data_IF_062553233551
#
_entry.id   IF_062553233551
#
_cell.length_a   1.000
_cell.length_b   1.000
_cell.length_c   1.000
_cell.angle_alpha   90.00
_cell.angle_beta   90.00
_cell.angle_gamma   90.00
#
_symmetry.space_group_name_H-M   'P 1'
#
loop_
_entity.id
_entity.type
_entity.pdbx_description
1 polymer ?
#
# COMPACT_ATOMS: atom_id res chain seq x y z
N UNK A 1 64.85 17.85 15.82
CA UNK A 1 63.45 17.43 16.23
C UNK A 1 63.51 16.91 15.19
N UNK A 2 62.89 15.42 14.70
CA UNK A 2 63.39 15.14 13.52
C UNK A 2 61.39 14.26 13.43
N UNK A 3 60.81 14.88 12.19
CA UNK A 3 59.31 14.66 12.13
C UNK A 3 59.37 13.33 11.36
N UNK A 4 59.11 12.55 12.34
CA UNK A 4 58.47 10.91 11.77
C UNK A 4 56.84 11.34 11.17
N UNK A 5 56.74 11.61 9.50
CA UNK A 5 56.24 11.30 8.75
C UNK A 5 55.08 9.81 8.15
N UNK A 6 54.04 9.12 9.02
CA UNK A 6 54.12 7.90 8.88
C UNK A 6 53.16 7.34 7.54
N UNK A 7 53.98 7.03 6.60
CA UNK A 7 53.40 6.50 5.14
C UNK A 7 52.63 5.47 5.52
N UNK A 8 51.19 5.62 4.88
CA UNK A 8 50.25 4.38 5.22
C UNK A 8 50.00 4.12 3.66
N UNK A 9 50.45 2.91 3.71
CA UNK A 9 50.70 1.99 2.50
C UNK A 9 49.50 1.60 2.16
N UNK A 10 48.49 1.91 0.66
CA UNK A 10 47.35 1.19 0.41
C UNK A 10 47.46 0.26 0.28
N UNK A 11 45.58 -0.31 1.07
CA UNK A 11 45.37 -1.89 0.42
C UNK A 11 44.60 -1.85 0.00
N UNK A 12 44.92 -2.69 -1.07
CA UNK A 12 44.75 -3.42 -2.53
C UNK A 12 42.95 -4.31 -1.64
N UNK A 13 42.25 -4.21 -1.50
CA UNK A 13 40.85 -4.76 -1.65
C UNK A 13 40.57 -4.91 -2.70
N UNK A 14 40.69 -6.72 -2.89
CA UNK A 14 40.10 -7.77 -4.31
C UNK A 14 38.54 -7.70 -4.00
N UNK A 15 38.21 -7.16 -4.69
CA UNK A 15 36.69 -7.86 -4.80
C UNK A 15 36.13 -9.14 -5.61
N UNK A 16 36.39 -10.12 -5.19
CA UNK A 16 35.74 -11.23 -5.98
C UNK A 16 34.90 -11.02 -6.06
N UNK A 17 34.30 -10.86 -7.41
CA UNK A 17 32.49 -11.12 -7.97
C UNK A 17 32.77 -12.21 -8.26
N UNK A 18 32.06 -13.35 -7.39
CA UNK A 18 31.47 -14.45 -7.88
C UNK A 18 30.01 -14.80 -8.52
N UNK A 19 29.96 -14.85 -9.58
CA UNK A 19 28.54 -14.48 -10.64
C UNK A 19 27.48 -15.59 -9.91
N UNK A 20 26.72 -15.52 -8.96
CA UNK A 20 25.73 -16.29 -8.37
C UNK A 20 24.24 -16.66 -9.62
N UNK A 21 24.74 -16.96 -10.55
CA UNK A 21 23.48 -16.92 -11.85
C UNK A 21 22.73 -17.87 -11.98
N UNK A 22 23.00 -18.98 -11.12
CA UNK A 22 21.70 -20.33 -11.24
C UNK A 22 20.63 -20.42 -10.34
N UNK A 23 19.94 -20.00 -10.25
CA UNK A 23 18.53 -20.72 -9.44
C UNK A 23 17.27 -20.02 -11.05
N UNK A 24 16.79 -21.34 -10.98
CA UNK A 24 15.82 -21.24 -12.09
C UNK A 24 16.09 -21.70 -13.49
N UNK A 25 16.92 -22.76 -14.00
CA UNK A 25 16.87 -23.44 -15.25
C UNK A 25 14.96 -23.96 -15.64
N UNK A 26 14.76 -23.49 -16.57
CA UNK A 26 13.24 -23.86 -17.45
C UNK A 26 13.02 -25.54 -17.24
N UNK A 27 11.52 -26.09 -16.92
CA UNK A 27 11.09 -25.86 -18.77
C UNK A 27 9.67 -25.78 -18.92
N UNK A 28 8.83 -24.98 -19.90
CA UNK A 28 7.77 -24.97 -20.67
C UNK A 28 7.94 -26.29 -21.73
N UNK A 29 6.87 -26.69 -22.26
CA UNK A 29 5.28 -26.36 -22.26
C UNK A 29 3.90 -28.01 -21.81
N UNK A 30 3.14 -28.07 -21.74
CA UNK A 30 2.38 -29.24 -21.83
C UNK A 30 1.17 -28.40 -23.05
N UNK A 31 1.84 -29.10 -23.88
CA UNK A 31 0.84 -28.59 -25.27
C UNK A 31 -0.64 -30.27 -24.81
N UNK A 32 -1.73 -29.80 -24.75
CA UNK A 32 -2.63 -30.99 -24.45
C UNK A 32 -3.70 -31.23 -25.88
N UNK A 33 -2.98 -31.71 -26.66
CA UNK A 33 -3.84 -32.62 -27.84
C UNK A 33 -5.43 -31.87 -28.29
N UNK A 34 -5.43 -31.44 -29.84
CA UNK A 34 -6.22 -30.90 -30.05
C UNK A 34 -7.70 -33.03 -30.51
N UNK A 35 -8.56 -32.25 -29.76
CA UNK A 35 -10.58 -33.17 -30.79
C UNK A 35 -10.68 -33.19 -31.79
N UNK A 36 -10.17 -34.13 -32.85
CA UNK A 36 -10.78 -34.36 -34.07
C UNK A 36 -12.15 -34.94 -33.63
N UNK A 37 -13.06 -34.54 -34.58
CA UNK A 37 -14.33 -35.05 -34.32
C UNK A 37 -14.67 -35.93 -35.65
N UNK A 38 -14.38 -37.51 -35.43
CA UNK A 38 -14.25 -38.13 -36.92
C UNK A 38 -16.05 -38.28 -36.85
N UNK A 39 -16.74 -38.43 -38.10
CA UNK A 39 -17.84 -38.79 -38.38
C UNK A 39 -17.73 -40.30 -38.74
N UNK A 40 -19.00 -41.11 -38.18
CA UNK A 40 -19.16 -42.90 -37.56
C UNK A 40 -18.86 -43.49 -39.10
N UNK A 41 -17.66 -44.15 -39.13
CA UNK A 41 -17.76 -44.81 -39.94
C UNK A 41 -18.61 -46.38 -39.69
N UNK A 42 -19.53 -46.68 -40.73
CA UNK A 42 -19.95 -47.86 -40.66
C UNK A 42 -18.80 -48.63 -41.30
N UNK A 43 -18.30 -49.73 -40.35
CA UNK A 43 -16.93 -50.86 -40.71
C UNK A 43 -18.23 -51.87 -40.73
N UNK A 44 -18.51 -52.39 -42.11
CA UNK A 44 -19.25 -53.68 -42.26
C UNK A 44 -18.17 -54.67 -42.62
N UNK A 45 -17.85 -56.03 -41.30
CA UNK A 45 -17.61 -57.21 -41.64
C UNK A 45 -17.52 -57.89 -39.95
N UNK A 46 -18.30 -58.86 -40.28
CA UNK A 46 -18.26 -60.01 -39.74
C UNK A 46 -20.41 -59.69 -38.80
N UNK A 47 -20.95 -60.46 -40.12
CA UNK A 47 -21.94 -61.39 -40.18
C UNK A 47 -21.85 -62.85 -39.28
N UNK A 48 -22.95 -62.88 -38.08
CA UNK A 48 -22.74 -64.32 -38.21
C UNK A 48 -24.46 -64.81 -39.13
N UNK A 49 -24.37 -65.17 -39.54
CA UNK A 49 -25.55 -65.82 -40.29
C UNK A 49 -26.46 -67.03 -40.14
N UNK A 50 -27.72 -66.63 -38.80
CA UNK A 50 -28.92 -66.64 -38.73
C UNK A 50 -29.77 -66.65 -39.39
N UNK A 51 -30.59 -68.10 -39.73
CA UNK A 51 -31.53 -68.25 -40.71
C UNK A 51 -32.72 -68.15 -40.35
N UNK A 52 -34.17 -68.01 -40.95
CA UNK A 52 -35.26 -68.15 -40.48
C UNK A 52 -36.14 -67.12 -40.35
N UNK A 53 -36.77 -66.74 -41.18
CA UNK A 53 -38.46 -66.10 -40.99
C UNK A 53 -38.57 -64.59 -40.68
N UNK A 54 -38.84 -63.52 -40.83
CA UNK A 54 -40.11 -63.69 -41.92
C UNK A 54 -39.59 -62.88 -42.82
N UNK A 55 -39.90 -62.41 -44.38
CA UNK A 55 -40.02 -61.46 -45.10
C UNK A 55 -41.54 -60.94 -44.44
N UNK A 56 -41.27 -59.91 -43.77
CA UNK A 56 -42.32 -58.95 -43.80
C UNK A 56 -42.62 -58.18 -45.36
N UNK A 57 -43.32 -58.36 -46.04
CA UNK A 57 -43.61 -57.88 -47.29
C UNK A 57 -43.64 -56.54 -47.15
N UNK A 58 -43.46 -55.69 -48.16
CA UNK A 58 -44.03 -54.16 -48.51
C UNK A 58 -45.36 -54.58 -49.53
N UNK A 59 -46.15 -54.02 -48.55
CA UNK A 59 -47.56 -54.57 -48.56
C UNK A 59 -47.51 -52.72 -49.59
N UNK A 60 -47.79 -53.12 -51.05
CA UNK A 60 -48.60 -52.42 -51.80
C UNK A 60 -49.95 -53.43 -51.86
N UNK A 61 -51.35 -53.13 -51.22
CA UNK A 61 -52.21 -53.09 -51.67
C UNK A 61 -53.14 -52.14 -51.02
N UNK A 62 -54.54 -51.43 -51.43
CA UNK A 62 -54.42 -51.49 -52.56
C UNK A 62 -55.14 -50.01 -53.11
N UNK A 63 -55.36 -49.92 -54.66
CA UNK A 63 -56.27 -49.17 -55.25
C UNK A 63 -57.76 -49.16 -54.72
N UNK A 64 -58.36 -48.44 -53.86
CA UNK A 64 -59.36 -48.39 -53.60
C UNK A 64 -60.28 -46.87 -54.43
N UNK A 65 -61.20 -47.41 -55.92
CA UNK A 65 -61.87 -46.28 -56.51
C UNK A 65 -62.75 -45.22 -54.99
N UNK A 66 -62.01 -44.08 -55.35
CA UNK A 66 -63.04 -42.75 -54.96
C UNK A 66 -64.13 -42.81 -55.67
N UNK A 67 -65.34 -42.87 -55.23
CA UNK A 67 -66.67 -42.46 -55.83
C UNK A 67 -67.19 -41.68 -54.33
N UNK A 68 -67.12 -40.07 -53.97
CA UNK A 68 -67.78 -39.15 -53.16
C UNK A 68 -66.80 -38.52 -52.26
N UNK A 69 -67.04 -36.93 -52.55
CA UNK A 69 -67.35 -36.22 -52.28
C UNK A 69 -66.44 -35.97 -50.85
N UNK A 70 -65.79 -35.36 -50.36
CA UNK A 70 -64.85 -35.05 -49.42
C UNK A 70 -63.96 -33.79 -49.46
N UNK A 71 -63.47 -32.56 -49.12
CA UNK A 71 -62.93 -31.16 -49.13
C UNK A 71 -62.20 -31.71 -48.24
N UNK A 72 -60.43 -31.52 -49.23
CA UNK A 72 -59.23 -31.83 -48.63
C UNK A 72 -59.37 -30.72 -47.22
N UNK A 73 -58.70 -31.75 -46.45
CA UNK A 73 -57.86 -31.42 -45.11
C UNK A 73 -56.55 -30.58 -45.97
N UNK A 74 -56.43 -29.16 -45.50
CA UNK A 74 -54.74 -28.87 -45.35
C UNK A 74 -54.14 -29.15 -44.53
N UNK A 75 -53.41 -30.09 -43.95
CA UNK A 75 -52.50 -30.91 -43.01
C UNK A 75 -51.52 -29.79 -42.92
N UNK A 76 -51.67 -28.63 -41.95
CA UNK A 76 -50.31 -27.63 -41.59
C UNK A 76 -49.10 -28.77 -41.07
N UNK A 77 -48.34 -28.69 -42.37
CA UNK A 77 -46.75 -29.35 -41.54
C UNK A 77 -46.48 -28.50 -40.29
N UNK A 78 -46.24 -28.93 -39.20
CA UNK A 78 -45.76 -28.39 -37.94
C UNK A 78 -44.18 -28.20 -38.46
N UNK A 79 -43.81 -26.90 -39.16
CA UNK A 79 -42.67 -26.24 -39.55
C UNK A 79 -41.73 -26.26 -37.74
N UNK A 80 -40.72 -27.26 -37.37
CA UNK A 80 -40.35 -27.24 -36.67
C UNK A 80 -39.31 -26.22 -36.64
N UNK A 81 -39.69 -24.91 -35.95
CA UNK A 81 -38.65 -23.75 -36.06
C UNK A 81 -38.14 -24.55 -34.64
N UNK A 82 -36.33 -24.43 -35.36
CA UNK A 82 -35.40 -24.63 -34.49
C UNK A 82 -35.51 -23.45 -33.50
N UNK A 83 -35.77 -24.26 -32.42
CA UNK A 83 -36.33 -22.49 -31.04
C UNK A 83 -34.21 -22.62 -31.18
N UNK A 84 -33.99 -21.94 -31.49
CA UNK A 84 -32.35 -20.88 -31.53
C UNK A 84 -32.62 -20.80 -29.41
N UNK A 85 -32.28 -21.72 -28.65
CA UNK A 85 -32.51 -21.31 -27.62
C UNK A 85 -30.87 -20.07 -26.95
N UNK A 86 -31.54 -18.66 -27.16
CA UNK A 86 -30.04 -18.27 -27.43
C UNK A 86 -30.08 -17.97 -26.06
N UNK A 87 -28.87 -18.77 -25.71
CA UNK A 87 -28.08 -18.21 -24.25
C UNK A 87 -28.13 -17.52 -24.02
N UNK A 88 -28.87 -17.08 -22.70
CA UNK A 88 -28.35 -16.16 -21.96
C UNK A 88 -27.27 -16.64 -20.84
N UNK A 89 -26.31 -16.24 -21.45
CA UNK A 89 -24.71 -15.71 -20.69
C UNK A 89 -24.78 -14.21 -21.22
N UNK A 90 -24.25 -13.17 -20.48
CA UNK A 90 -24.49 -13.37 -19.02
C UNK A 90 -25.16 -11.58 -18.94
N UNK A 91 -25.98 -11.26 -18.28
CA UNK A 91 -25.75 -9.87 -18.44
C UNK A 91 -25.54 -9.50 -16.43
N UNK A 92 -25.37 -10.92 -16.23
CA UNK A 92 -24.67 -10.68 -14.34
C UNK A 92 -23.17 -10.36 -14.36
N UNK A 93 -22.73 -11.24 -15.42
CA UNK A 93 -21.05 -10.62 -15.76
C UNK A 93 -20.34 -9.38 -15.46
N UNK A 94 -21.31 -8.47 -16.94
CA UNK A 94 -21.53 -7.62 -17.46
C UNK A 94 -22.00 -6.68 -16.07
N UNK A 95 -22.88 -6.85 -15.28
CA UNK A 95 -23.38 -6.03 -14.37
C UNK A 95 -22.21 -6.36 -13.07
N UNK A 96 -21.40 -7.59 -12.86
CA UNK A 96 -20.32 -7.75 -11.66
C UNK A 96 -19.37 -7.02 -11.67
N UNK A 97 -19.04 -6.95 -13.57
CA UNK A 97 -18.28 -6.17 -13.53
C UNK A 97 -17.86 -4.69 -13.69
N UNK A 98 -19.20 -4.08 -14.34
CA UNK A 98 -19.21 -2.76 -13.98
C UNK A 98 -19.21 -2.62 -12.48
N UNK A 99 -19.62 -3.07 -11.79
CA UNK A 99 -20.09 -2.95 -10.10
C UNK A 99 -18.11 -2.82 -9.60
N UNK A 100 -17.36 -3.89 -10.00
CA UNK A 100 -16.58 -3.86 -9.77
C UNK A 100 -15.52 -2.44 -10.12
N UNK A 101 -15.82 -2.14 -11.57
CA UNK A 101 -14.86 -0.70 -12.12
C UNK A 101 -15.69 0.25 -11.19
N UNK A 102 -16.66 0.25 -10.71
CA UNK A 102 -17.81 1.39 -10.28
C UNK A 102 -16.79 1.98 -8.85
N UNK A 103 -17.07 0.29 -8.07
CA UNK A 103 -16.11 0.07 -6.41
C UNK A 103 -14.64 0.58 -7.02
N UNK A 104 -13.84 0.31 -7.95
CA UNK A 104 -12.65 0.98 -7.96
C UNK A 104 -12.47 1.95 -8.01
N UNK A 105 -13.09 2.59 -9.01
CA UNK A 105 -12.95 4.14 -9.48
C UNK A 105 -13.64 4.87 -7.88
N UNK A 106 -14.46 4.65 -7.29
CA UNK A 106 -15.14 5.35 -5.96
C UNK A 106 -14.05 4.71 -4.94
N UNK A 107 -13.12 3.67 -4.78
CA UNK A 107 -12.30 3.83 -3.95
C UNK A 107 -11.09 5.17 -4.21
N UNK A 108 -10.77 4.60 -5.27
CA UNK A 108 -9.50 5.58 -6.77
C UNK A 108 -9.56 7.24 -6.20
N UNK A 109 -11.04 7.34 -6.33
CA UNK A 109 -11.51 9.36 -6.06
C UNK A 109 -11.34 9.28 -4.51
N UNK A 110 -11.96 8.64 -4.14
CA UNK A 110 -11.94 8.65 -2.41
C UNK A 110 -10.58 9.32 -1.88
N UNK A 111 -9.88 8.40 -2.51
CA UNK A 111 -8.65 8.54 -1.81
C UNK A 111 -7.58 9.89 -2.35
N UNK A 112 -8.19 10.15 -3.49
CA UNK A 112 -7.36 11.00 -4.47
C UNK A 112 -7.64 12.33 -3.16
N UNK A 113 -9.03 12.68 -3.33
CA UNK A 113 -10.04 13.22 -2.57
C UNK A 113 -9.26 13.88 -0.77
N UNK A 114 -8.61 12.86 -0.32
CA UNK A 114 -8.45 12.44 1.29
C UNK A 114 -7.02 12.59 0.92
N UNK A 115 -6.11 12.54 0.09
CA UNK A 115 -4.97 12.80 -0.26
C UNK A 115 -4.57 14.81 -0.17
N UNK A 116 -5.94 15.15 -1.20
CA UNK A 116 -5.80 16.51 -1.84
C UNK A 116 -6.19 17.68 -0.46
N UNK A 117 -6.76 16.98 0.36
CA UNK A 117 -7.36 18.03 1.60
C UNK A 117 -6.27 17.63 2.29
N UNK A 118 -5.67 16.74 3.04
CA UNK A 118 -4.08 16.70 3.60
C UNK A 118 -3.07 17.19 2.72
N UNK A 119 -2.87 17.67 1.42
CA UNK A 119 -2.00 18.10 0.89
C UNK A 119 -2.32 20.16 0.81
N UNK A 120 -3.45 19.92 1.12
CA UNK A 120 -4.09 21.79 1.16
C UNK A 120 -3.88 22.15 2.31
N UNK A 121 -3.86 21.14 3.49
CA UNK A 121 -3.85 21.78 4.78
C UNK A 121 -2.41 21.87 5.15
N UNK A 122 -2.04 20.54 5.04
CA UNK A 122 0.14 20.87 5.28
C UNK A 122 0.49 22.13 4.30
N UNK A 123 -0.24 22.49 3.32
CA UNK A 123 0.23 23.54 2.31
C UNK A 123 0.07 25.21 2.76
N UNK A 124 -0.82 24.59 3.66
CA UNK A 124 -1.34 26.53 4.02
C UNK A 124 -1.27 26.55 5.48
N UNK A 125 -1.14 25.58 6.69
CA UNK A 125 -0.33 25.65 7.65
C UNK A 125 0.56 25.27 8.16
N UNK A 126 1.35 24.47 7.11
CA UNK A 126 3.09 23.50 7.61
C UNK A 126 3.17 22.48 8.21
N UNK A 127 4.25 21.98 7.59
CA UNK A 127 5.17 21.18 8.56
C UNK A 127 6.29 21.68 8.66
N UNK A 128 7.09 21.81 10.03
CA UNK A 128 6.99 20.76 10.77
C UNK A 128 5.70 20.71 11.81
N UNK A 129 6.00 20.34 12.28
CA UNK A 129 4.98 19.78 14.06
C UNK A 129 5.79 20.75 14.84
N UNK A 130 5.44 22.11 15.15
CA UNK A 130 6.12 23.05 16.28
C UNK A 130 5.06 22.68 17.75
N UNK A 131 6.18 22.41 18.85
CA UNK A 131 4.84 23.01 19.80
C UNK A 131 5.86 24.39 20.58
N UNK A 132 5.16 25.45 21.27
CA UNK A 132 5.52 26.43 21.62
C UNK A 132 4.71 26.56 23.49
N UNK A 133 5.67 26.94 24.01
CA UNK A 133 5.26 27.15 25.24
C UNK A 133 6.44 28.33 26.00
N UNK A 134 5.97 29.47 27.27
CA UNK A 134 6.47 30.47 27.75
C UNK A 134 6.88 30.12 28.83
N UNK A 135 7.76 30.44 29.31
CA UNK A 135 8.45 29.90 30.81
C UNK A 135 9.71 30.84 31.50
N UNK A 136 9.66 30.88 32.66
CA UNK A 136 10.85 32.09 32.99
C UNK A 136 11.88 31.37 33.77
N UNK A 137 12.80 31.11 32.88
CA UNK A 137 13.74 30.06 33.42
C UNK A 137 15.00 30.68 33.69
N UNK A 138 14.75 32.44 34.12
CA UNK A 138 16.05 32.57 34.75
C UNK A 138 17.20 33.25 33.59
N UNK A 139 16.67 33.43 31.97
CA UNK A 139 17.44 33.97 31.29
C UNK A 139 17.37 34.98 30.32
N UNK A 140 17.22 36.36 31.65
CA UNK A 140 17.06 37.67 31.07
C UNK A 140 15.05 37.81 31.30
N UNK A 141 14.60 36.81 31.63
CA UNK A 141 13.23 36.89 31.51
C UNK A 141 12.83 37.46 33.46
N UNK A 142 11.16 37.35 33.19
CA UNK A 142 10.15 38.07 34.45
C UNK A 142 8.84 37.33 34.19
N UNK A 143 7.84 37.57 34.92
CA UNK A 143 6.64 36.79 34.95
C UNK A 143 6.09 37.59 34.11
N UNK A 144 6.36 39.17 33.59
CA UNK A 144 5.91 40.07 32.67
C UNK A 144 6.04 39.83 31.50
N UNK A 145 7.36 38.93 31.01
CA UNK A 145 8.63 38.82 29.97
C UNK A 145 8.81 37.50 29.91
N UNK A 146 8.09 36.62 29.81
CA UNK A 146 8.62 35.36 30.11
C UNK A 146 9.82 34.85 28.93
N UNK A 147 10.33 33.92 28.72
CA UNK A 147 11.17 33.48 27.51
C UNK A 147 10.37 32.51 26.95
N UNK A 148 10.00 32.83 25.36
CA UNK A 148 9.34 31.99 24.62
C UNK A 148 10.02 30.52 24.21
N UNK A 149 9.39 29.87 23.91
CA UNK A 149 10.32 28.40 23.47
C UNK A 149 9.52 27.75 22.02
N UNK A 150 10.37 27.78 21.16
CA UNK A 150 9.64 26.64 20.11
C UNK A 150 10.38 25.18 19.80
N UNK A 151 9.99 24.53 20.08
CA UNK A 151 10.11 23.24 19.72
C UNK A 151 9.99 22.24 18.40
N UNK A 152 10.83 22.17 17.69
CA UNK A 152 10.55 22.03 15.90
C UNK A 152 11.31 20.76 16.16
N UNK A 153 10.31 19.84 15.52
CA UNK A 153 11.43 18.42 14.72
C UNK A 153 11.31 18.76 12.98
N UNK A 154 12.71 19.51 13.12
CA UNK A 154 12.53 20.25 11.69
C UNK A 154 13.53 18.31 10.55
N UNK A 155 12.48 17.86 10.07
CA UNK A 155 12.97 16.89 9.28
C UNK A 155 13.47 15.50 9.93
N UNK A 156 13.18 15.34 11.06
CA UNK A 156 14.19 14.21 12.00
C UNK A 156 15.22 14.93 13.10
N UNK A 157 15.43 16.29 13.07
CA UNK A 157 16.29 17.25 13.40
C UNK A 157 15.48 17.78 14.34
N UNK A 158 15.76 17.27 15.86
CA UNK A 158 15.15 18.04 16.94
C UNK A 158 15.73 19.74 17.45
N UNK A 159 15.36 20.93 17.69
CA UNK A 159 15.70 21.72 17.24
C UNK A 159 14.72 22.54 18.33
N UNK A 160 15.46 23.23 19.35
CA UNK A 160 14.80 23.98 20.64
C UNK A 160 15.23 25.59 20.21
N UNK A 161 14.38 26.24 20.02
CA UNK A 161 14.53 28.11 19.92
C UNK A 161 14.23 28.41 21.28
N UNK A 162 14.69 29.39 22.02
CA UNK A 162 14.63 30.15 23.36
C UNK A 162 14.91 31.64 22.14
N UNK A 163 13.72 32.56 23.19
CA UNK A 163 13.73 33.90 22.80
C UNK A 163 13.64 34.44 24.11
N UNK A 164 14.69 34.40 24.65
CA UNK A 164 14.47 34.99 26.09
C UNK A 164 14.05 36.56 26.36
N UNK A 165 12.97 36.50 27.53
CA UNK A 165 11.94 37.38 27.85
C UNK A 165 11.25 38.32 26.54
N UNK A 166 11.28 37.34 25.46
CA UNK A 166 10.43 37.32 23.98
C UNK A 166 11.09 38.53 23.05
N UNK A 167 12.56 38.26 23.39
CA UNK A 167 13.41 39.64 22.69
C UNK A 167 14.06 38.09 21.66
N UNK A 168 13.88 38.39 20.28
CA UNK A 168 14.44 38.28 19.16
C UNK A 168 15.59 38.07 19.21
N UNK A 169 16.06 39.56 19.39
CA UNK A 169 17.46 39.63 19.09
C UNK A 169 18.78 38.93 20.15
N UNK A 170 18.37 38.30 21.19
CA UNK A 170 18.74 37.46 21.78
C UNK A 170 18.37 35.87 21.66
N UNK A 171 17.66 35.34 20.32
CA UNK A 171 17.51 34.03 20.24
C UNK A 171 18.01 33.42 20.36
N UNK A 172 18.40 31.77 21.02
CA UNK A 172 19.04 31.02 20.94
C UNK A 172 18.87 30.12 20.66
N UNK A 173 19.30 29.00 19.98
CA UNK A 173 19.22 27.44 19.35
C UNK A 173 19.91 26.40 19.88
N UNK A 174 18.97 25.52 20.60
CA UNK A 174 19.47 24.45 21.19
C UNK A 174 19.03 22.93 20.30
N UNK A 175 20.42 22.73 20.11
CA UNK A 175 20.21 20.99 18.56
C UNK A 175 20.26 19.38 19.51
N UNK A 176 18.95 19.35 19.81
CA UNK A 176 18.77 17.96 19.85
C UNK A 176 19.06 16.73 19.07
N UNK A 177 18.85 15.24 18.79
CA UNK A 177 19.42 14.14 18.21
C UNK A 177 18.67 14.15 17.23
N UNK A 178 19.37 13.70 16.11
CA UNK A 178 18.16 13.46 14.57
C UNK A 178 17.73 11.99 15.09
N UNK A 179 16.42 11.99 15.06
CA UNK A 179 15.68 10.77 14.65
C UNK A 179 15.62 9.78 13.97
N UNK A 180 15.53 8.19 14.10
CA UNK A 180 15.91 7.32 13.16
C UNK A 180 14.63 6.59 12.93
N UNK A 181 14.60 6.39 11.21
CA UNK A 181 13.03 5.48 11.03
C UNK A 181 12.28 6.05 9.86
N UNK A 182 11.38 5.42 9.62
CA UNK A 182 10.09 5.89 8.80
C UNK A 182 9.33 6.46 9.55
N UNK A 183 8.76 8.03 8.79
CA UNK A 183 7.70 8.65 9.42
C UNK A 183 8.45 9.17 10.81
N UNK A 184 9.06 9.48 10.99
CA UNK A 184 9.89 10.21 12.21
C UNK A 184 10.22 11.87 11.93
N UNK A 185 10.34 12.07 10.50
CA UNK A 185 9.68 13.23 10.51
C UNK A 185 8.69 14.38 10.91
N UNK A 186 7.31 13.26 11.23
CA UNK A 186 5.88 13.74 11.80
C UNK A 186 6.10 13.54 13.60
N UNK A 187 7.27 13.31 14.38
CA UNK A 187 7.45 12.75 15.86
C UNK A 187 6.93 14.16 16.10
N UNK A 188 6.19 14.87 17.49
CA UNK A 188 5.86 16.04 17.85
C UNK A 188 7.15 15.78 18.85
N UNK A 189 7.54 16.90 19.16
CA UNK A 189 8.76 17.55 20.10
C UNK A 189 7.74 18.35 20.77
N UNK A 190 8.01 17.79 22.47
CA UNK A 190 7.62 19.01 23.34
C UNK A 190 8.73 19.10 24.43
N UNK A 191 8.30 20.28 25.32
CA UNK A 191 9.16 20.79 26.40
C UNK A 191 8.22 20.61 27.47
N UNK A 192 8.79 20.34 28.90
CA UNK A 192 8.60 20.74 30.21
C UNK A 192 9.64 21.92 31.16
N UNK A 193 9.49 22.39 31.83
CA UNK A 193 10.52 23.07 32.85
C UNK A 193 10.59 22.86 34.23
N UNK A 194 11.36 22.05 34.92
CA UNK A 194 11.86 21.60 36.29
C UNK A 194 12.48 21.46 36.23
N UNK A 195 13.34 22.03 38.06
CA UNK A 195 14.28 21.88 38.36
C UNK A 195 14.46 20.33 38.53
N UNK A 196 15.63 19.41 37.97
CA UNK A 196 15.81 17.97 38.25
C UNK A 196 17.12 17.83 38.79
N UNK A 197 18.12 18.95 38.70
CA UNK A 197 19.20 18.49 39.56
C UNK A 197 19.68 19.27 41.09
N UNK A 198 18.55 20.17 41.56
CA UNK A 198 18.12 20.98 42.11
C UNK A 198 19.02 21.76 42.85
N UNK A 199 19.14 22.23 42.00
CA UNK A 199 20.20 23.65 42.06
C UNK A 199 19.35 25.47 42.22
N UNK A 200 18.09 24.73 41.86
CA UNK A 200 16.71 26.26 42.20
C UNK A 200 16.72 27.15 40.64
N UNK A 201 17.19 25.90 39.37
CA UNK A 201 16.57 26.73 38.20
C UNK A 201 15.97 25.71 37.65
N UNK A 202 15.27 26.14 36.86
CA UNK A 202 14.55 25.27 36.07
C UNK A 202 15.39 24.59 34.80
N UNK A 203 15.25 23.58 34.72
CA UNK A 203 15.74 22.90 33.70
C UNK A 203 14.68 22.62 32.44
N UNK A 204 15.61 22.33 31.52
CA UNK A 204 14.41 22.12 30.12
C UNK A 204 14.77 20.35 30.05
N UNK A 205 13.39 19.72 30.04
CA UNK A 205 12.98 18.09 29.53
C UNK A 205 12.29 18.50 28.48
N UNK A 206 12.86 17.74 27.60
CA UNK A 206 12.14 17.48 26.03
C UNK A 206 11.92 16.39 26.00
N UNK A 207 10.60 15.88 25.70
CA UNK A 207 9.84 15.09 25.03
C UNK A 207 9.44 14.25 23.78
N UNK A 208 10.41 13.22 23.74
CA UNK A 208 9.99 12.53 21.36
C UNK A 208 9.89 11.34 22.42
N UNK A 209 8.53 11.29 21.95
CA UNK A 209 7.88 9.74 21.84
C UNK A 209 7.97 9.08 23.71
N UNK A 210 9.06 8.25 23.55
CA UNK A 210 8.68 7.42 24.79
C UNK A 210 10.04 7.96 25.54
N UNK A 211 10.89 8.70 24.92
CA UNK A 211 12.33 9.39 25.40
C UNK A 211 12.16 10.71 25.87
N UNK A 212 12.99 10.92 26.88
CA UNK A 212 13.38 12.52 27.29
C UNK A 212 14.34 12.40 27.08
N UNK A 213 14.82 14.07 26.98
CA UNK A 213 16.27 14.93 26.70
C UNK A 213 16.16 15.36 28.11
N UNK A 214 17.43 15.73 28.36
CA UNK A 214 17.74 16.49 29.84
C UNK A 214 18.64 17.89 29.53
N UNK A 215 18.36 19.49 29.37
CA UNK A 215 19.33 20.10 29.41
C UNK A 215 19.17 20.88 30.55
N UNK A 216 19.78 21.22 31.37
CA UNK A 216 20.88 21.54 32.16
C UNK A 216 20.71 23.24 32.17
N UNK A 217 20.21 23.66 32.92
CA UNK A 217 20.30 25.32 33.17
C UNK A 217 21.52 25.84 34.08
N UNK A 218 22.47 26.82 33.01
CA UNK A 218 23.77 27.28 33.58
C UNK A 218 23.60 28.71 33.87
N UNK A 219 22.55 29.07 34.52
CA UNK A 219 21.84 30.06 34.91
C UNK A 219 22.19 31.27 34.07
N UNK A 220 22.68 31.12 32.36
CA UNK A 220 22.35 31.67 31.58
C UNK A 220 21.79 31.39 30.25
N UNK A 221 22.34 30.09 29.85
CA UNK A 221 21.70 29.16 28.88
C UNK A 221 21.09 27.81 29.49
N UNK A 222 20.72 26.63 28.28
CA UNK A 222 20.89 25.37 28.89
C UNK A 222 22.14 24.49 28.01
N UNK A 223 22.54 23.79 28.18
CA UNK A 223 23.48 22.47 28.15
C UNK A 223 22.51 21.24 27.84
N UNK A 224 23.41 20.73 26.94
CA UNK A 224 23.05 19.02 27.53
C UNK A 224 22.98 18.37 28.62
N UNK A 225 22.67 17.81 29.20
CA UNK A 225 23.01 16.48 30.44
C UNK A 225 24.40 16.04 30.06
N UNK A 226 25.61 16.02 31.18
CA UNK A 226 26.74 15.15 30.58
C UNK A 226 26.70 13.86 31.17
N UNK A 227 27.64 12.98 30.58
CA UNK A 227 27.82 12.13 31.00
C UNK A 227 28.03 11.64 32.81
N UNK A 228 27.17 11.13 33.97
CA UNK A 228 27.93 11.09 34.83
C UNK A 228 26.92 12.17 36.03
N UNK A 229 26.34 13.13 35.66
CA UNK A 229 25.40 13.85 36.28
C UNK A 229 24.03 13.40 36.33
N UNK A 230 23.97 13.50 37.68
CA UNK A 230 22.53 12.43 38.17
C UNK A 230 21.63 13.46 38.15
N UNK A 231 20.29 13.13 37.61
CA UNK A 231 18.89 14.06 37.96
C UNK A 231 17.82 13.31 37.90
N UNK A 232 16.65 13.87 38.57
CA UNK A 232 15.46 13.23 39.24
C UNK A 232 14.40 14.07 38.45
N UNK A 233 14.21 12.54 37.42
CA UNK A 233 13.16 12.36 36.53
C UNK A 233 11.37 12.28 36.76
#
# INVERSE_FOLDING_TARGET
METRQASKRPVDIDYDVEDEDQYYVTPRPHTSARRYNLPPKRDTLDDPVTQTGEVIQRRRSAVAPVTGSGVTSKAISPTITKSTRRIRRLPLLAVIVGMVVMALLAVTFSALGSWWQLHQDDSTYGRPRTYQTDAVVGHNDSDANPSHFIFINLNRHVVIIELPGGDTTHARIYNGPTLFGNGQDLTPVTGEFRDVNGDGKLDMIVHIQDQRLVYINDGTQFRPLQPGEQVNM
#
